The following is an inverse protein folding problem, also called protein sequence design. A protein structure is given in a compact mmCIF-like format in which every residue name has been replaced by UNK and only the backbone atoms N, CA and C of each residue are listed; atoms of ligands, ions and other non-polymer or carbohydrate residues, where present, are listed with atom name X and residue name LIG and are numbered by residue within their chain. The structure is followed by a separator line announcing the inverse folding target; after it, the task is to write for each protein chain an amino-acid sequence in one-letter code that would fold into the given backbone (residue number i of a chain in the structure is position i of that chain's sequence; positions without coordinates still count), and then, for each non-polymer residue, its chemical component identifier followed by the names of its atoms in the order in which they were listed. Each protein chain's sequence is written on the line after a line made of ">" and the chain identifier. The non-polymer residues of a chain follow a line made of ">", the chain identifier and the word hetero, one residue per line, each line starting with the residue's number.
data_IF_623573880347
#
_entry.id   IF_623573880347
#
_cell.length_a   1.000
_cell.length_b   1.000
_cell.length_c   1.000
_cell.angle_alpha   90.00
_cell.angle_beta   90.00
_cell.angle_gamma   90.00
#
_symmetry.space_group_name_H-M   'P 1'
#
loop_
_entity.id
_entity.type
_entity.pdbx_description
1 polymer ?
#
# COMPACT_ATOMS: atom_id res chain seq x y z
N UNK A 1 -7.48 -5.26 -10.33
CA UNK A 1 -7.86 -6.88 -9.55
C UNK A 1 -8.00 -6.52 -7.90
N UNK A 2 -8.57 -6.78 -7.15
CA UNK A 2 -8.82 -6.45 -5.91
C UNK A 2 -8.75 -7.88 -5.31
N UNK A 3 -8.12 -7.76 -3.63
CA UNK A 3 -8.21 -8.59 -2.97
C UNK A 3 -8.77 -7.63 -1.68
N UNK A 4 -9.89 -8.56 -1.19
CA UNK A 4 -10.27 -7.90 0.05
C UNK A 4 -11.08 -6.49 0.44
N UNK A 5 -10.22 -5.72 1.27
CA UNK A 5 -10.38 -4.60 1.68
C UNK A 5 -9.59 -3.59 0.42
N UNK A 6 -9.00 -4.49 -0.06
CA UNK A 6 -8.79 -3.18 -1.54
C UNK A 6 -9.36 -3.21 -2.69
N UNK A 7 -10.76 -3.74 -2.42
CA UNK A 7 -11.90 -3.23 -3.45
C UNK A 7 -12.18 -1.53 -3.48
N UNK A 8 -12.13 -1.58 -2.39
CA UNK A 8 -12.51 0.26 -2.61
C UNK A 8 -12.23 1.33 -3.05
N UNK A 9 -10.70 1.04 -3.48
CA UNK A 9 -9.75 2.14 -4.46
C UNK A 9 -10.02 1.60 -5.75
N UNK A 10 -10.73 -0.05 -6.37
CA UNK A 10 -10.67 -0.29 -7.38
C UNK A 10 -12.35 0.26 -7.40
N UNK A 11 -13.29 0.19 -6.74
CA UNK A 11 -14.63 0.36 -6.98
C UNK A 11 -14.68 1.93 -7.17
N UNK A 12 -13.95 2.92 -6.52
CA UNK A 12 -13.86 4.32 -7.35
C UNK A 12 -13.39 4.29 -9.08
N UNK A 13 -12.60 3.73 -9.07
CA UNK A 13 -11.87 3.81 -10.00
C UNK A 13 -13.11 3.00 -11.06
N UNK A 14 -13.49 1.77 -11.36
CA UNK A 14 -14.58 1.29 -11.47
C UNK A 14 -15.69 2.38 -11.80
N UNK A 15 -16.78 2.69 -11.10
CA UNK A 15 -17.21 3.65 -11.12
C UNK A 15 -17.03 4.61 -11.90
N UNK A 16 -15.86 5.77 -12.58
CA UNK A 16 -15.33 6.85 -13.39
C UNK A 16 -14.86 5.91 -14.69
N UNK A 17 -14.35 4.53 -15.00
CA UNK A 17 -14.70 4.11 -15.87
C UNK A 17 -15.72 3.50 -16.67
N UNK A 18 -17.17 3.40 -16.03
CA UNK A 18 -18.28 3.22 -16.06
C UNK A 18 -18.56 4.57 -16.45
N UNK A 19 -18.83 5.33 -15.70
CA UNK A 19 -18.93 7.22 -16.54
C UNK A 19 -18.46 7.46 -17.41
N UNK A 20 -17.44 7.18 -17.71
CA UNK A 20 -16.67 7.41 -18.89
C UNK A 20 -17.08 6.47 -20.61
N UNK A 21 -17.70 5.53 -20.24
CA UNK A 21 -17.74 4.13 -20.79
C UNK A 21 -17.07 3.65 -21.30
N UNK A 22 -15.55 3.57 -20.86
CA UNK A 22 -14.77 2.75 -20.86
C UNK A 22 -14.87 1.70 -20.98
N UNK A 23 -13.87 0.14 -21.29
CA UNK A 23 -13.92 -0.64 -21.12
C UNK A 23 -13.19 -1.20 -20.16
N UNK A 24 -13.87 -2.06 -18.89
CA UNK A 24 -13.11 -2.52 -18.29
C UNK A 24 -13.09 -4.14 -17.43
N UNK A 25 -12.55 -4.74 -16.92
CA UNK A 25 -13.06 -5.59 -16.07
C UNK A 25 -12.41 -5.97 -15.04
N UNK A 26 -13.13 -6.33 -14.00
CA UNK A 26 -13.33 -6.14 -12.40
C UNK A 26 -12.66 -8.14 -12.05
N UNK A 27 -11.62 -7.81 -11.34
CA UNK A 27 -11.40 -9.39 -10.80
C UNK A 27 -11.32 -9.09 -9.06
N UNK A 28 -12.17 -9.43 -8.59
CA UNK A 28 -12.14 -9.37 -6.91
C UNK A 28 -12.11 -10.39 -6.28
N UNK A 29 -10.78 -10.64 -5.51
CA UNK A 29 -10.48 -12.48 -4.90
C UNK A 29 -10.93 -11.72 -3.49
N UNK A 30 -11.51 -12.57 -2.70
CA UNK A 30 -12.37 -12.95 -1.42
C UNK A 30 -11.58 -14.34 -0.31
N UNK A 31 -11.66 -14.00 0.79
CA UNK A 31 -11.18 -15.31 1.29
C UNK A 31 -12.55 -16.31 1.43
N UNK A 32 -13.51 -15.78 1.94
CA UNK A 32 -14.77 -16.56 1.83
C UNK A 32 -16.35 -15.99 1.73
N UNK A 33 -17.04 -16.51 1.44
CA UNK A 33 -18.25 -15.41 0.67
C UNK A 33 -18.67 -14.33 1.75
N UNK A 34 -18.30 -14.52 2.99
CA UNK A 34 -19.42 -13.61 3.72
C UNK A 34 -17.90 -12.11 3.61
N UNK A 35 -16.66 -13.08 3.76
CA UNK A 35 -15.76 -11.74 3.47
C UNK A 35 -16.00 -10.46 2.56
N UNK A 36 -16.12 -10.86 1.50
CA UNK A 36 -16.93 -9.87 0.12
C UNK A 36 -17.09 -8.81 0.58
N UNK A 37 -16.87 -7.56 0.88
CA UNK A 37 -17.57 -6.25 0.95
C UNK A 37 -18.09 -6.11 -0.81
N UNK A 38 -19.02 -5.17 -0.28
CA UNK A 38 -19.85 -4.68 -2.20
C UNK A 38 -20.11 -6.20 -3.00
N UNK A 39 -19.87 -7.00 -2.69
CA UNK A 39 -20.12 -8.12 -3.77
C UNK A 39 -20.91 -7.78 -4.57
N UNK A 40 -22.44 -7.85 -3.91
CA UNK A 40 -23.41 -7.87 -4.69
C UNK A 40 -24.45 -6.47 -5.40
N UNK A 41 -23.24 -5.38 -4.80
CA UNK A 41 -23.62 -3.92 -5.46
C UNK A 41 -22.59 -4.10 -6.52
N UNK A 42 -21.71 -4.64 -6.50
CA UNK A 42 -20.81 -4.68 -7.91
C UNK A 42 -21.40 -5.44 -9.04
N UNK A 43 -21.91 -6.67 -8.80
CA UNK A 43 -22.75 -7.26 -9.62
C UNK A 43 -23.84 -7.03 -10.13
N UNK A 44 -24.47 -6.07 -9.52
CA UNK A 44 -25.93 -5.13 -9.36
C UNK A 44 -25.43 -4.02 -10.43
N UNK A 45 -24.13 -2.86 -9.97
CA UNK A 45 -23.65 -2.31 -11.52
C UNK A 45 -23.40 -2.55 -12.62
N UNK A 46 -22.01 -3.23 -12.23
CA UNK A 46 -21.42 -3.76 -13.78
C UNK A 46 -21.89 -5.17 -14.23
N UNK A 47 -22.54 -5.96 -13.71
CA UNK A 47 -23.00 -7.30 -14.63
C UNK A 47 -21.86 -8.55 -14.71
N UNK A 48 -21.69 -8.22 -16.07
CA UNK A 48 -20.93 -9.57 -16.21
C UNK A 48 -18.84 -9.13 -16.26
N UNK A 49 -19.05 -7.81 -16.45
CA UNK A 49 -17.66 -7.59 -15.72
C UNK A 49 -17.09 -7.56 -14.80
N UNK A 50 -18.19 -8.13 -13.71
CA UNK A 50 -17.52 -8.24 -12.30
C UNK A 50 -17.08 -9.91 -12.12
N UNK A 51 -15.93 -10.33 -11.93
CA UNK A 51 -15.50 -11.63 -11.56
C UNK A 51 -15.05 -11.76 -10.45
N UNK A 52 -16.37 -12.29 -9.49
CA UNK A 52 -15.59 -13.10 -8.10
C UNK A 52 -14.97 -13.93 -7.73
N UNK A 53 -14.01 -14.05 -7.03
CA UNK A 53 -13.42 -15.57 -6.75
C UNK A 53 -12.99 -15.91 -5.31
N UNK A 54 -13.31 -16.48 -4.79
CA UNK A 54 -13.13 -16.93 -3.48
C UNK A 54 -12.24 -18.48 -3.15
N UNK A 55 -10.93 -17.81 -2.27
CA UNK A 55 -9.84 -18.21 -2.23
C UNK A 55 -9.99 -20.02 -1.00
N UNK A 56 -11.14 -19.90 -0.60
CA UNK A 56 -11.33 -21.21 0.35
C UNK A 56 -12.26 -22.35 -0.37
N UNK A 57 -13.12 -21.96 -1.41
CA UNK A 57 -13.32 -22.65 -2.62
C UNK A 57 -12.60 -23.06 -3.60
N UNK A 58 -11.39 -23.45 -3.42
CA UNK A 58 -10.40 -23.05 -4.61
C UNK A 58 -10.81 -22.22 -6.00
N UNK A 59 -11.55 -21.43 -6.00
CA UNK A 59 -11.34 -20.96 -7.10
C UNK A 59 -10.63 -19.20 -6.97
N UNK A 60 -9.80 -19.29 -7.31
CA UNK A 60 -8.60 -18.74 -7.17
C UNK A 60 -8.54 -17.95 -9.02
N UNK A 61 -8.05 -16.61 -8.55
CA UNK A 61 -7.99 -15.90 -9.81
C UNK A 61 -6.35 -16.78 -10.54
N UNK A 62 -6.76 -17.51 -12.17
CA UNK A 62 -5.92 -17.83 -12.86
C UNK A 62 -4.64 -16.27 -13.56
N UNK A 63 -3.92 -15.86 -12.67
CA UNK A 63 -3.05 -14.66 -12.93
C UNK A 63 -2.42 -15.13 -14.07
N UNK A 64 -2.22 -16.34 -14.30
CA UNK A 64 -0.89 -16.17 -15.44
C UNK A 64 -1.87 -16.01 -17.22
N UNK A 65 -2.46 -16.86 -16.96
CA UNK A 65 -3.80 -17.14 -18.19
C UNK A 65 -4.55 -15.66 -18.14
N UNK A 66 -4.76 -15.09 -17.49
CA UNK A 66 -5.70 -13.30 -17.10
C UNK A 66 -4.59 -12.23 -17.98
N UNK A 67 -3.23 -12.66 -17.02
CA UNK A 67 -2.83 -11.01 -17.58
C UNK A 67 -1.89 -11.64 -19.09
N UNK A 68 -2.09 -12.57 -19.54
CA UNK A 68 -0.96 -13.17 -20.98
C UNK A 68 -2.37 -12.92 -22.21
N UNK A 69 -3.89 -12.74 -21.54
CA UNK A 69 -4.68 -12.54 -22.96
C UNK A 69 -5.45 -11.35 -23.02
N UNK A 70 -4.44 -10.26 -22.14
CA UNK A 70 -5.07 -8.56 -22.56
C UNK A 70 -4.82 -8.25 -23.57
N UNK A 71 -6.49 -7.56 -24.05
CA UNK A 71 -5.61 -6.69 -25.03
C UNK A 71 -4.53 -5.95 -24.97
N UNK A 72 -3.30 -5.36 -26.26
CA UNK A 72 -2.58 -4.14 -26.50
C UNK A 72 -3.28 -2.92 -25.47
N UNK A 73 -2.38 -2.44 -24.98
CA UNK A 73 -2.86 -0.86 -24.57
C UNK A 73 -3.87 -1.20 -23.12
N UNK A 74 -3.71 -2.36 -22.87
CA UNK A 74 -4.70 -2.49 -21.29
C UNK A 74 -3.77 -2.03 -20.11
N UNK A 75 -4.26 -1.35 -19.16
CA UNK A 75 -4.01 -0.92 -17.73
C UNK A 75 -4.45 -1.96 -16.88
N UNK A 76 -3.35 -2.17 -16.09
CA UNK A 76 -3.48 -2.98 -14.66
C UNK A 76 -3.39 -1.85 -13.37
N UNK A 77 -4.72 -2.13 -12.37
CA UNK A 77 -4.76 -1.78 -11.27
C UNK A 77 -4.83 -2.68 -10.59
N UNK A 78 -4.04 -2.85 -9.89
CA UNK A 78 -3.98 -3.68 -8.22
C UNK A 78 -4.17 -3.69 -7.07
N UNK A 79 -4.70 -3.86 -6.18
CA UNK A 79 -4.75 -3.40 -4.38
C UNK A 79 -5.51 -4.74 -3.71
N UNK A 80 -4.96 -4.81 -2.65
CA UNK A 80 -5.02 -5.79 -1.85
C UNK A 80 -4.09 -6.14 -1.00
N UNK A 81 -3.83 -7.60 -0.77
CA UNK A 81 -2.32 -8.04 -0.15
C UNK A 81 -1.46 -8.17 -0.50
N UNK A 82 0.14 -7.41 0.35
CA UNK A 82 1.02 -7.33 -0.52
C UNK A 82 1.01 -8.73 -1.13
N UNK A 83 1.53 -9.95 -0.50
CA UNK A 83 1.63 -10.96 -1.12
C UNK A 83 1.01 -10.76 -2.96
N UNK A 84 0.00 -10.68 -2.51
CA UNK A 84 -0.77 -10.42 -4.05
C UNK A 84 -0.83 -9.66 -4.75
N UNK A 85 -0.23 -8.38 -4.65
CA UNK A 85 -0.21 -6.97 -5.55
C UNK A 85 1.53 -7.39 -5.68
N UNK A 86 2.18 -8.13 -5.37
CA UNK A 86 3.78 -8.47 -5.62
C UNK A 86 3.57 -9.93 -6.88
N UNK A 87 3.00 -10.81 -6.37
CA UNK A 87 2.81 -11.69 -7.53
C UNK A 87 1.80 -11.26 -8.81
N UNK A 88 0.70 -10.33 -8.62
CA UNK A 88 0.14 -9.88 -9.90
C UNK A 88 1.22 -9.27 -10.48
N UNK A 89 2.14 -8.35 -9.98
CA UNK A 89 3.11 -7.39 -11.11
C UNK A 89 3.88 -8.14 -11.23
N UNK A 90 4.51 -9.04 -10.23
CA UNK A 90 5.53 -10.05 -11.00
C UNK A 90 4.91 -10.58 -12.12
N UNK A 91 4.01 -11.30 -12.55
CA UNK A 91 3.48 -12.23 -13.55
C UNK A 91 2.93 -11.51 -14.40
N UNK A 92 2.94 -9.62 -14.40
CA UNK A 92 2.21 -9.50 -15.40
C UNK A 92 3.43 -8.77 -16.03
N UNK A 93 4.83 -8.19 -15.48
CA UNK A 93 6.37 -8.13 -16.20
C UNK A 93 6.68 -9.33 -17.18
N UNK A 94 6.47 -10.92 -16.42
CA UNK A 94 7.00 -12.07 -17.51
C UNK A 94 5.51 -12.14 -18.39
N UNK A 95 4.56 -11.47 -18.75
CA UNK A 95 3.58 -11.52 -19.38
C UNK A 95 4.06 -10.74 -20.68
N UNK A 96 4.80 -9.79 -20.36
CA UNK A 96 5.73 -8.51 -21.25
C UNK A 96 4.73 -7.39 -21.16
N UNK A 97 4.14 -7.14 -19.90
CA UNK A 97 3.43 -5.52 -19.58
C UNK A 97 4.50 -4.67 -19.29
N UNK A 98 4.29 -3.18 -20.20
CA UNK A 98 5.02 -2.30 -19.82
C UNK A 98 5.08 -1.92 -18.48
N UNK A 99 5.49 -1.35 -17.64
CA UNK A 99 6.05 -1.06 -16.25
C UNK A 99 4.53 0.33 -15.91
N UNK A 100 5.00 1.41 -16.97
CA UNK A 100 3.94 2.35 -17.25
C UNK A 100 2.20 2.21 -17.43
N UNK A 101 2.08 0.78 -17.75
CA UNK A 101 0.48 0.09 -17.60
C UNK A 101 0.39 -0.78 -16.23
N UNK A 102 1.55 -0.85 -15.12
CA UNK A 102 1.02 -1.41 -13.62
C UNK A 102 0.76 -0.01 -12.30
N UNK A 103 0.02 -0.37 -12.24
CA UNK A 103 -0.71 0.40 -11.15
C UNK A 103 -0.94 -0.06 -9.97
N UNK A 104 -0.54 -0.08 -8.80
CA UNK A 104 -0.52 -0.66 -7.62
C UNK A 104 -0.82 0.44 -6.58
N UNK A 105 -1.77 0.12 -5.30
CA UNK A 105 -2.34 0.60 -4.15
C UNK A 105 -2.00 -0.33 -3.05
N UNK A 106 -1.18 0.07 -2.38
CA UNK A 106 -0.78 -0.47 -1.09
C UNK A 106 -1.49 -0.21 -0.10
N UNK A 107 -2.63 -0.77 0.85
CA UNK A 107 -2.88 -0.31 1.84
C UNK A 107 -2.03 -0.86 3.07
N UNK A 108 -1.21 0.06 3.47
CA UNK A 108 -0.18 0.18 4.79
C UNK A 108 -0.75 0.53 5.87
N UNK A 109 -0.61 -0.28 7.05
CA UNK A 109 -1.16 0.07 8.00
C UNK A 109 0.24 0.07 8.93
N UNK A 110 0.45 0.86 9.78
CA UNK A 110 1.30 0.80 10.12
C UNK A 110 1.91 -0.44 11.21
N UNK A 111 3.08 -1.01 11.09
CA UNK A 111 3.86 -2.60 11.03
C UNK A 111 3.95 -2.32 12.89
N UNK A 112 3.35 -3.04 13.54
CA UNK A 112 3.78 -3.39 15.03
C UNK A 112 5.23 -3.74 15.16
N UNK A 113 5.95 -2.84 16.54
CA UNK A 113 7.12 -3.28 16.73
C UNK A 113 7.08 -2.99 18.35
N UNK A 114 8.70 -2.82 18.23
CA UNK A 114 9.42 -2.38 19.82
C UNK A 114 8.54 -1.35 19.93
N UNK A 115 8.79 -0.55 21.36
CA UNK A 115 8.07 0.96 21.09
C UNK A 115 9.54 1.69 21.77
N UNK A 116 9.68 2.84 20.77
CA UNK A 116 10.90 3.60 20.82
C UNK A 116 10.82 5.27 20.73
N UNK A 117 11.76 5.86 21.26
CA UNK A 117 11.77 6.96 21.50
C UNK A 117 12.47 7.95 20.05
N UNK A 118 11.54 9.24 19.56
CA UNK A 118 12.05 10.01 18.60
C UNK A 118 12.11 11.21 19.46
N UNK A 119 13.43 11.47 19.00
CA UNK A 119 13.77 12.84 19.37
C UNK A 119 14.07 13.89 18.31
N UNK A 120 13.45 15.01 18.68
CA UNK A 120 13.10 15.96 17.63
C UNK A 120 14.15 17.14 17.86
N UNK A 121 14.97 17.40 16.70
CA UNK A 121 16.36 18.18 16.74
C UNK A 121 15.98 20.02 17.03
N UNK A 122 15.07 20.17 16.00
CA UNK A 122 14.35 21.49 16.09
C UNK A 122 13.75 21.97 17.40
N UNK A 123 12.79 21.01 17.43
CA UNK A 123 11.88 21.38 19.01
C UNK A 123 12.29 21.25 20.56
N UNK A 124 13.29 20.11 20.19
CA UNK A 124 14.25 20.04 21.39
C UNK A 124 13.01 18.84 21.93
N UNK A 125 11.85 18.14 21.60
CA UNK A 125 10.91 17.31 22.51
C UNK A 125 11.18 15.59 21.94
N UNK A 126 10.92 15.20 22.82
CA UNK A 126 11.00 13.50 22.80
C UNK A 126 9.59 12.86 22.59
N UNK A 127 9.62 12.41 22.00
CA UNK A 127 7.69 11.22 21.80
C UNK A 127 8.33 10.24 21.44
N UNK A 128 7.50 9.43 22.50
CA UNK A 128 7.01 7.83 22.27
C UNK A 128 6.57 7.29 21.24
N UNK A 129 6.67 6.31 21.10
CA UNK A 129 6.41 6.12 19.68
C UNK A 129 5.55 3.84 20.17
N UNK A 130 4.73 3.77 20.45
CA UNK A 130 3.84 2.61 20.52
C UNK A 130 4.47 1.68 20.04
N UNK A 131 4.08 0.69 20.59
CA UNK A 131 3.96 -0.88 19.83
C UNK A 131 3.06 -1.11 18.25
N UNK A 132 1.71 0.14 18.27
CA UNK A 132 0.99 -0.53 17.63
C UNK A 132 1.03 1.16 16.44
N UNK A 133 1.68 1.98 16.34
CA UNK A 133 1.44 3.33 15.84
C UNK A 133 2.76 3.68 15.30
N UNK A 134 2.35 4.32 14.21
CA UNK A 134 3.39 5.36 13.34
C UNK A 134 4.19 6.10 13.96
N UNK A 135 5.65 6.77 13.92
CA UNK A 135 6.27 8.01 13.90
C UNK A 135 5.16 8.97 13.77
N UNK A 136 4.04 8.98 12.45
CA UNK A 136 3.94 10.03 12.57
C UNK A 136 2.50 10.60 13.46
N UNK A 137 1.69 9.08 13.52
CA UNK A 137 0.63 9.09 14.38
C UNK A 137 1.20 9.54 15.92
N UNK A 138 2.11 9.39 16.30
CA UNK A 138 2.68 9.31 17.79
C UNK A 138 3.14 11.23 18.05
N UNK A 139 3.83 11.50 16.85
CA UNK A 139 4.23 13.01 16.78
C UNK A 139 2.60 13.72 16.56
N UNK A 140 1.75 13.01 16.14
CA UNK A 140 0.52 14.10 15.87
C UNK A 140 -0.22 13.80 16.97
N UNK A 141 -0.18 12.75 17.79
CA UNK A 141 -0.95 12.59 19.37
C UNK A 141 -0.40 14.15 20.67
N UNK A 142 1.37 13.71 19.95
CA UNK A 142 1.89 14.94 20.87
C UNK A 142 1.77 16.98 19.90
N UNK A 143 0.47 17.00 19.25
CA UNK A 143 0.30 17.74 18.93
C UNK A 143 0.98 18.74 18.03
N UNK A 144 2.13 17.71 17.11
CA UNK A 144 2.70 18.00 15.88
C UNK A 144 2.17 18.34 14.76
N UNK A 145 2.27 18.68 13.39
CA UNK A 145 1.80 18.49 12.58
C UNK A 145 2.98 18.61 11.01
N UNK A 146 3.67 16.96 11.22
CA UNK A 146 4.77 17.27 10.15
C UNK A 146 3.99 16.94 9.09
N UNK A 147 4.66 17.58 7.91
CA UNK A 147 4.18 17.12 6.34
C UNK A 147 3.57 15.93 6.34
N UNK A 148 2.63 15.31 5.62
CA UNK A 148 1.99 13.82 5.22
C UNK A 148 0.83 14.06 3.90
N UNK A 149 0.90 12.98 3.27
CA UNK A 149 -0.48 13.06 2.20
C UNK A 149 -0.89 11.83 2.08
N UNK A 150 -0.29 10.15 1.78
CA UNK A 150 -1.21 8.91 1.87
C UNK A 150 -0.80 8.32 2.78
N UNK A 151 -0.41 8.56 3.88
CA UNK A 151 -0.16 7.53 5.12
C UNK A 151 0.26 6.43 4.75
N UNK A 152 0.60 5.90 4.22
CA UNK A 152 1.06 4.55 3.25
C UNK A 152 2.45 4.25 2.48
N UNK A 153 3.37 5.24 2.89
CA UNK A 153 4.78 5.02 2.06
C UNK A 153 4.56 5.27 0.81
N UNK A 154 4.18 5.72 0.32
CA UNK A 154 4.35 5.97 -1.53
C UNK A 154 4.47 7.43 -1.93
N UNK A 155 4.02 7.99 -1.24
CA UNK A 155 3.63 9.73 -1.88
C UNK A 155 4.97 10.65 -1.45
N UNK A 156 5.77 10.22 -0.30
CA UNK A 156 7.09 10.94 -0.31
C UNK A 156 7.01 12.31 0.32
N UNK A 157 5.65 12.55 1.08
CA UNK A 157 5.56 13.68 1.91
C UNK A 157 5.86 13.97 3.12
N UNK A 158 6.21 12.64 3.81
CA UNK A 158 6.69 12.39 5.09
C UNK A 158 7.87 12.00 5.26
N UNK A 159 8.77 12.37 4.39
CA UNK A 159 10.09 12.06 4.02
C UNK A 159 10.77 12.92 4.89
N UNK A 160 11.54 12.33 6.07
CA UNK A 160 12.20 13.20 7.07
C UNK A 160 13.57 12.71 7.24
N UNK A 161 14.46 13.83 7.19
CA UNK A 161 15.82 13.19 7.52
C UNK A 161 16.05 12.69 9.25
N UNK A 162 17.28 12.02 9.11
CA UNK A 162 17.78 11.11 10.04
C UNK A 162 18.51 11.65 10.41
N UNK A 163 19.17 12.48 12.05
CA UNK A 163 20.08 12.63 12.52
C UNK A 163 21.20 11.71 13.00
N UNK A 164 20.31 10.80 13.68
CA UNK A 164 20.92 9.36 14.21
C UNK A 164 19.95 8.56 14.37
N UNK A 165 20.66 7.03 14.60
CA UNK A 165 19.60 5.79 15.22
C UNK A 165 20.69 5.38 16.26
N UNK A 166 19.79 4.83 16.73
CA UNK A 166 20.96 3.60 18.15
C UNK A 166 20.79 2.41 17.22
N UNK A 167 19.96 1.91 16.29
CA UNK A 167 19.84 0.60 15.95
C UNK A 167 19.66 0.96 14.27
N UNK A 168 18.80 -0.19 13.69
CA UNK A 168 18.63 -0.08 12.42
C UNK A 168 17.16 0.83 11.74
N UNK A 169 16.54 1.16 11.05
CA UNK A 169 15.55 2.06 10.17
C UNK A 169 14.88 0.55 9.37
N UNK A 170 13.69 0.27 9.87
CA UNK A 170 12.99 -0.77 9.35
C UNK A 170 11.98 0.52 8.17
N UNK A 171 12.40 0.08 7.05
CA UNK A 171 12.04 0.84 6.02
C UNK A 171 10.83 -0.09 5.42
N UNK A 172 9.33 0.64 5.47
CA UNK A 172 7.92 -0.28 5.06
C UNK A 172 7.44 0.65 3.92
N UNK A 173 8.02 1.45 3.56
CA UNK A 173 7.74 2.39 2.50
C UNK A 173 8.17 1.83 1.14
N UNK A 174 7.84 2.01 0.15
CA UNK A 174 7.99 2.34 -1.34
C UNK A 174 8.26 3.18 -2.54
N UNK A 175 8.48 4.45 -0.99
CA UNK A 175 9.08 5.64 -1.90
C UNK A 175 10.63 5.62 -2.28
N UNK A 176 11.31 5.13 -1.18
CA UNK A 176 13.06 5.52 -1.24
C UNK A 176 13.42 4.62 -2.01
N UNK A 177 14.73 4.48 -2.96
CA UNK A 177 15.60 4.04 -3.03
C UNK A 177 15.88 2.69 -2.69
N UNK A 178 16.63 1.80 -3.01
CA UNK A 178 17.29 0.97 -1.69
C UNK A 178 18.83 1.61 -1.74
N UNK A 179 19.42 2.43 -2.02
CA UNK A 179 20.75 3.31 -1.93
C UNK A 179 19.97 4.48 -0.75
N UNK A 180 18.93 5.46 -0.91
CA UNK A 180 18.88 5.91 -0.21
C UNK A 180 18.08 5.33 1.40
N UNK A 181 17.43 3.75 1.21
CA UNK A 181 17.44 2.98 2.56
C UNK A 181 18.44 2.51 3.34
N UNK A 182 19.80 2.42 2.39
CA UNK A 182 21.00 1.90 2.84
C UNK A 182 21.59 2.87 3.67
N UNK A 183 21.34 3.69 3.03
CA UNK A 183 21.96 5.16 3.50
C UNK A 183 21.54 5.46 5.45
N UNK A 184 20.38 5.41 5.60
CA UNK A 184 19.91 5.75 7.22
C UNK A 184 19.92 7.05 7.37
N UNK A 185 20.10 7.69 5.90
CA UNK A 185 19.86 9.17 6.34
C UNK A 185 18.17 9.39 6.16
N UNK A 186 17.27 8.78 5.92
CA UNK A 186 15.84 9.15 5.39
C UNK A 186 14.60 8.07 6.07
N UNK A 187 14.05 8.69 6.48
CA UNK A 187 12.59 7.87 7.08
C UNK A 187 11.41 8.52 6.05
N UNK A 188 10.78 7.19 5.97
CA UNK A 188 9.14 7.67 5.74
C UNK A 188 8.07 7.52 7.18
N UNK A 189 8.06 8.17 7.85
CA UNK A 189 7.53 8.82 9.35
C UNK A 189 5.89 8.03 9.18
N UNK A 190 5.34 7.73 8.19
CA UNK A 190 3.68 7.53 8.34
C UNK A 190 4.01 5.58 8.10
N UNK A 191 5.09 5.08 7.83
CA UNK A 191 4.48 3.78 7.36
C UNK A 191 6.31 2.59 8.12
N UNK A 192 7.58 3.40 8.64
CA UNK A 192 8.58 3.08 8.59
C UNK A 192 8.96 2.70 10.68
N UNK A 193 9.42 2.54 10.97
CA UNK A 193 9.85 2.32 12.59
C UNK A 193 11.56 1.46 12.66
N UNK A 194 12.09 1.48 13.76
CA UNK A 194 13.50 1.24 13.62
C UNK A 194 13.35 -0.01 14.44
N UNK A 195 14.40 -0.69 14.78
CA UNK A 195 15.05 -1.58 15.32
C UNK A 195 16.10 -1.16 16.26
N UNK A 196 15.94 -0.46 17.42
CA UNK A 196 16.73 0.11 18.31
C UNK A 196 15.48 0.84 19.46
N UNK A 197 16.47 1.99 20.49
CA UNK A 197 15.37 2.11 21.69
C UNK A 197 14.85 3.95 21.12
N UNK A 198 16.08 4.24 19.82
CA UNK A 198 15.87 5.47 19.90
C UNK A 198 16.10 6.33 18.47
N UNK A 199 15.77 7.10 17.99
CA UNK A 199 15.51 8.07 16.69
C UNK A 199 16.02 9.53 17.25
N UNK A 200 16.78 10.11 16.14
CA UNK A 200 16.77 11.69 16.03
C UNK A 200 16.18 12.25 14.29
N UNK A 201 15.30 12.77 14.52
CA UNK A 201 14.71 13.33 14.02
C UNK A 201 14.62 15.10 13.02
N UNK A 202 15.38 15.32 12.20
CA UNK A 202 15.42 16.86 11.59
C UNK A 202 13.91 17.40 11.59
N UNK A 203 13.30 17.14 12.72
CA UNK A 203 11.86 18.29 13.06
C UNK A 203 11.82 18.90 14.12
#
# INVERSE_FOLDING_TARGET
>A
IAGGIGITPIMAMADQLSEMGAPFELHYSTRTPSSGAYVDELKQRYGRKVHHYQTVSARRIDLANLLSQQPLGTHLYVCGPDVMIEDVLRLAREAGWPDQHLHAEHFTSPRGGLPFDVELSKSAKTVRVKEDESILQALEAAGLEPPYLCRGGACGQCETAVLGCDGSIQHYDHYLTEEEKASGRKIMICVSRIKGQRITLDL
#
